data_IF_435126237740
#
_entry.id   IF_435126237740
#
_cell.length_a   1.000
_cell.length_b   1.000
_cell.length_c   1.000
_cell.angle_alpha   90.00
_cell.angle_beta   90.00
_cell.angle_gamma   90.00
#
_symmetry.space_group_name_H-M   'P 1'
#
loop_
_entity.id
_entity.type
_entity.pdbx_description
1 polymer ?
#
# COMPACT_ATOMS: atom_id res chain seq x y z
N UNK A 1 -30.76 -9.99 -20.54
CA UNK A 1 -30.19 -10.12 -19.26
C UNK A 1 -29.13 -10.22 -18.82
N UNK A 2 -29.14 -9.16 -17.94
CA UNK A 2 -27.91 -9.00 -17.28
C UNK A 2 -27.73 -10.22 -15.79
N UNK A 3 -26.25 -10.80 -16.37
CA UNK A 3 -26.42 -12.16 -15.51
C UNK A 3 -25.56 -11.76 -13.73
N UNK A 4 -26.72 -11.73 -12.59
CA UNK A 4 -26.33 -11.63 -11.77
C UNK A 4 -24.73 -12.24 -11.31
N UNK A 5 -23.80 -11.42 -11.58
CA UNK A 5 -22.19 -11.97 -10.73
C UNK A 5 -22.63 -12.72 -9.17
N UNK A 6 -22.87 -13.40 -8.74
CA UNK A 6 -22.67 -14.07 -8.03
C UNK A 6 -21.50 -13.90 -6.91
N UNK A 7 -21.26 -12.32 -6.33
CA UNK A 7 -20.17 -12.40 -5.48
C UNK A 7 -19.96 -13.30 -4.60
N UNK A 8 -19.57 -14.29 -4.41
CA UNK A 8 -18.75 -15.09 -2.95
C UNK A 8 -17.70 -13.94 -3.32
N UNK A 9 -17.45 -13.37 -2.12
CA UNK A 9 -16.51 -12.48 -1.48
C UNK A 9 -15.63 -13.69 -1.43
N UNK A 10 -14.09 -13.23 -2.41
CA UNK A 10 -12.97 -14.52 -2.06
C UNK A 10 -12.31 -14.29 -0.88
N UNK A 11 -12.52 -15.01 0.14
CA UNK A 11 -11.69 -15.25 1.26
C UNK A 11 -10.79 -13.99 1.65
N UNK A 12 -10.63 -13.23 2.23
CA UNK A 12 -10.04 -12.36 2.47
C UNK A 12 -8.35 -12.33 3.20
N UNK A 13 -7.43 -12.42 2.40
CA UNK A 13 -6.09 -12.70 2.92
C UNK A 13 -5.65 -11.50 2.78
N UNK A 14 -5.44 -10.81 4.07
CA UNK A 14 -4.83 -9.63 4.43
C UNK A 14 -3.24 -9.39 4.57
N UNK A 15 -2.65 -8.37 4.00
CA UNK A 15 -1.19 -8.71 4.25
C UNK A 15 -0.88 -8.19 6.10
N UNK A 16 -2.07 -7.19 6.22
CA UNK A 16 -1.85 -7.41 7.88
C UNK A 16 -3.02 -8.24 8.58
N UNK A 17 -2.59 -8.66 9.60
CA UNK A 17 -3.89 -9.81 10.20
C UNK A 17 -3.75 -9.74 11.65
N UNK A 18 -4.93 -9.91 12.09
CA UNK A 18 -4.87 -9.64 13.73
C UNK A 18 -5.07 -11.38 14.06
N UNK A 19 -3.97 -11.46 14.94
CA UNK A 19 -4.21 -12.79 15.62
C UNK A 19 -4.35 -13.35 16.81
N UNK A 20 -5.65 -14.08 17.35
CA UNK A 20 -5.54 -14.24 18.64
C UNK A 20 -4.99 -15.44 19.40
N UNK A 21 -4.16 -14.91 20.23
CA UNK A 21 -3.26 -15.99 20.43
C UNK A 21 -3.01 -15.95 22.00
N UNK A 22 -3.29 -17.20 22.31
CA UNK A 22 -3.12 -17.34 23.72
C UNK A 22 -1.58 -18.00 24.49
N UNK A 23 -0.70 -17.43 25.46
CA UNK A 23 0.84 -18.36 25.56
C UNK A 23 0.27 -19.54 26.73
N UNK A 24 1.35 -20.27 26.75
CA UNK A 24 1.26 -20.96 27.98
C UNK A 24 1.76 -20.10 28.80
N UNK A 25 1.04 -20.41 30.28
CA UNK A 25 1.69 -20.16 31.33
C UNK A 25 3.08 -20.59 31.56
N UNK A 26 3.89 -19.60 32.43
CA UNK A 26 5.49 -20.16 32.79
C UNK A 26 5.20 -21.13 33.60
N UNK A 27 6.33 -21.88 33.88
CA UNK A 27 6.41 -22.78 34.96
C UNK A 27 7.74 -23.22 35.42
N UNK A 28 8.25 -24.06 36.49
CA UNK A 28 9.63 -24.53 36.31
C UNK A 28 10.16 -25.14 35.33
N UNK A 29 9.10 -26.14 34.90
CA UNK A 29 9.65 -26.77 33.66
C UNK A 29 9.56 -26.44 32.18
N UNK A 30 9.17 -25.07 32.06
CA UNK A 30 8.99 -24.03 30.96
C UNK A 30 9.40 -22.96 31.12
N UNK A 31 10.88 -22.50 31.31
CA UNK A 31 11.26 -21.02 31.25
C UNK A 31 11.52 -20.10 30.27
N UNK A 32 11.08 -20.89 29.31
CA UNK A 32 11.25 -19.82 27.72
C UNK A 32 10.41 -18.46 28.18
N UNK A 33 11.34 -17.68 27.48
CA UNK A 33 11.10 -16.29 27.57
C UNK A 33 9.80 -15.66 26.99
N UNK A 34 8.29 -14.95 27.16
CA UNK A 34 7.38 -14.44 26.46
C UNK A 34 7.38 -14.23 25.14
N UNK A 35 8.83 -13.61 24.73
CA UNK A 35 9.04 -13.96 23.11
C UNK A 35 9.38 -15.06 22.66
N UNK A 36 10.02 -15.98 22.31
CA UNK A 36 9.93 -17.04 22.46
C UNK A 36 8.57 -17.95 22.20
N UNK A 37 8.09 -17.72 23.57
CA UNK A 37 6.26 -18.49 23.19
C UNK A 37 5.73 -18.06 22.36
N UNK A 38 5.64 -16.47 22.17
CA UNK A 38 5.02 -15.72 20.76
C UNK A 38 5.57 -16.23 19.30
N UNK A 39 6.38 -16.16 19.66
CA UNK A 39 7.44 -16.76 18.20
C UNK A 39 6.71 -18.05 17.87
N UNK A 40 6.97 -19.19 18.64
CA UNK A 40 6.95 -20.22 18.53
C UNK A 40 4.82 -20.47 18.46
N UNK A 41 3.87 -20.03 19.14
CA UNK A 41 2.85 -19.85 18.67
C UNK A 41 2.10 -19.23 17.55
N UNK A 42 3.05 -18.25 16.68
CA UNK A 42 3.01 -17.90 15.41
C UNK A 42 3.71 -18.69 14.49
N UNK A 43 4.58 -18.95 14.03
CA UNK A 43 5.66 -20.42 13.45
C UNK A 43 4.43 -21.42 13.38
N UNK A 44 3.55 -21.52 14.48
CA UNK A 44 2.75 -22.78 14.57
C UNK A 44 1.53 -22.56 13.78
N UNK A 45 0.81 -21.30 13.83
CA UNK A 45 -0.34 -20.58 13.01
C UNK A 45 0.08 -20.86 11.38
N UNK A 46 1.37 -20.21 10.66
CA UNK A 46 1.37 -19.93 9.32
C UNK A 46 2.42 -21.27 9.17
N UNK A 47 1.63 -22.54 8.94
CA UNK A 47 2.28 -23.70 7.93
C UNK A 47 2.36 -22.97 6.09
N UNK A 48 3.71 -22.99 6.03
CA UNK A 48 4.49 -22.40 5.27
C UNK A 48 5.48 -22.19 5.07
N UNK A 49 6.57 -21.80 3.74
CA UNK A 49 7.82 -21.40 4.10
C UNK A 49 7.93 -20.41 4.51
N UNK A 50 7.44 -20.01 5.61
CA UNK A 50 7.64 -18.33 6.30
C UNK A 50 8.01 -18.48 7.41
N UNK A 51 9.25 -18.93 8.06
CA UNK A 51 9.79 -19.03 9.55
C UNK A 51 10.36 -18.13 10.18
N UNK A 52 10.14 -16.78 9.50
CA UNK A 52 11.12 -15.61 10.61
C UNK A 52 10.20 -14.88 11.03
N UNK A 53 9.90 -14.60 12.59
CA UNK A 53 8.89 -13.55 12.99
C UNK A 53 9.92 -12.74 13.36
N UNK A 54 9.74 -11.30 12.85
CA UNK A 54 10.88 -10.23 13.33
C UNK A 54 9.55 -10.13 14.73
N UNK A 55 10.22 -9.67 15.39
CA UNK A 55 9.64 -9.24 16.85
C UNK A 55 10.17 -7.88 17.29
N UNK A 56 9.79 -6.22 16.72
CA UNK A 56 10.66 -5.31 17.15
C UNK A 56 10.73 -4.86 18.42
N UNK A 57 11.64 -3.73 18.98
CA UNK A 57 11.39 -3.24 20.34
C UNK A 57 10.62 -2.93 21.18
N UNK A 58 9.27 -2.25 20.27
CA UNK A 58 8.08 -1.55 20.59
C UNK A 58 7.01 -2.68 21.24
N UNK A 59 6.80 -3.54 20.28
CA UNK A 59 6.14 -4.98 20.48
C UNK A 59 6.50 -6.01 21.55
N UNK A 60 7.78 -5.69 21.67
CA UNK A 60 8.22 -6.79 22.83
C UNK A 60 8.48 -6.10 24.09
N UNK A 61 8.28 -4.43 23.85
CA UNK A 61 7.87 -4.12 25.21
C UNK A 61 6.64 -3.75 25.89
N UNK A 62 5.40 -4.00 24.72
CA UNK A 62 4.28 -4.22 25.18
C UNK A 62 3.78 -5.87 25.47
N UNK A 63 4.30 -6.32 24.80
CA UNK A 63 4.46 -8.56 25.59
C UNK A 63 5.06 -8.71 26.55
N UNK A 64 6.27 -7.84 26.87
CA UNK A 64 6.33 -7.57 28.34
C UNK A 64 5.59 -7.53 29.42
N UNK A 65 5.92 -6.50 29.34
CA UNK A 65 4.65 -6.25 30.37
C UNK A 65 3.26 -6.12 30.20
N UNK A 66 2.54 -7.37 29.55
CA UNK A 66 1.11 -8.18 29.15
C UNK A 66 1.66 -9.25 30.19
N UNK A 67 2.55 -9.89 29.53
CA UNK A 67 2.72 -11.40 30.42
C UNK A 67 3.07 -11.22 31.52
N UNK A 68 3.94 -10.29 32.07
CA UNK A 68 4.60 -10.01 33.48
C UNK A 68 3.60 -9.22 34.32
N UNK A 69 2.30 -8.84 33.87
CA UNK A 69 1.18 -8.47 34.53
C UNK A 69 0.30 -9.69 34.28
N UNK A 70 0.71 -10.97 34.24
CA UNK A 70 -0.48 -11.87 34.07
C UNK A 70 -1.39 -12.63 33.14
N UNK A 71 -1.12 -11.45 31.93
CA UNK A 71 -1.79 -11.76 30.69
C UNK A 71 -1.44 -12.62 29.34
N UNK A 72 -2.35 -13.31 29.54
CA UNK A 72 -1.55 -14.43 28.32
C UNK A 72 -2.60 -14.74 26.92
N UNK A 73 -3.57 -14.28 27.24
CA UNK A 73 -4.69 -13.65 25.86
C UNK A 73 -4.56 -12.41 25.36
N UNK A 74 -3.61 -12.80 23.99
CA UNK A 74 -3.54 -11.48 23.38
C UNK A 74 -3.61 -11.73 21.81
N UNK A 75 -4.37 -10.60 22.11
CA UNK A 75 -4.14 -10.21 20.64
C UNK A 75 -3.08 -9.57 19.65
N UNK A 76 -2.47 -10.16 18.59
CA UNK A 76 -1.21 -10.05 17.61
C UNK A 76 -1.24 -9.48 16.61
N UNK A 77 -0.86 -8.29 15.91
CA UNK A 77 -1.15 -7.72 15.07
C UNK A 77 0.20 -8.26 14.31
N UNK A 78 0.43 -8.91 12.68
CA UNK A 78 1.29 -9.64 12.27
C UNK A 78 1.44 -8.77 10.90
N UNK A 79 2.52 -8.01 10.39
CA UNK A 79 2.53 -8.07 9.00
C UNK A 79 3.30 -8.58 8.20
N UNK A 80 2.92 -9.52 7.04
CA UNK A 80 3.82 -10.01 6.01
C UNK A 80 4.51 -8.90 4.92
N UNK A 81 5.94 -9.62 5.32
CA UNK A 81 7.35 -9.30 4.72
C UNK A 81 7.52 -10.33 3.29
N UNK A 82 8.40 -10.08 2.65
CA UNK A 82 9.13 -10.41 1.64
C UNK A 82 9.96 -12.07 1.79
N UNK A 83 10.07 -11.94 3.39
CA UNK A 83 10.51 -13.57 3.77
C UNK A 83 9.98 -14.08 5.22
N UNK A 84 8.99 -13.19 5.33
CA UNK A 84 8.23 -13.59 6.99
C UNK A 84 7.42 -12.88 7.46
N UNK A 85 6.89 -12.58 8.62
CA UNK A 85 6.30 -11.84 9.47
C UNK A 85 6.78 -10.96 10.09
N UNK A 86 6.26 -9.72 10.77
CA UNK A 86 6.86 -8.88 11.32
C UNK A 86 5.74 -8.63 12.42
N UNK A 87 5.89 -8.63 13.52
CA UNK A 87 4.78 -8.05 14.61
C UNK A 87 4.91 -6.97 14.83
N UNK A 88 3.47 -6.04 14.56
CA UNK A 88 3.97 -4.47 14.57
C UNK A 88 2.97 -4.43 15.79
N UNK A 89 1.88 -5.10 16.36
CA UNK A 89 1.42 -4.53 18.06
C UNK A 89 0.86 -6.00 18.50
N UNK A 90 1.10 -5.85 20.22
CA UNK A 90 0.71 -6.85 21.16
C UNK A 90 -0.67 -5.92 21.76
N UNK A 91 -1.40 -6.60 22.40
CA UNK A 91 -2.45 -5.88 23.15
C UNK A 91 -3.00 -7.20 23.75
N UNK A 92 -3.77 -7.06 24.82
CA UNK A 92 -4.71 -7.70 25.46
C UNK A 92 -6.31 -8.49 24.78
N UNK A 93 -6.24 -9.67 24.71
CA UNK A 93 -7.39 -9.72 23.71
C UNK A 93 -8.52 -8.85 23.84
N UNK A 94 -9.30 -8.61 22.21
CA UNK A 94 -10.18 -7.21 22.20
C UNK A 94 -9.59 -6.00 22.34
N UNK A 95 -8.41 -5.16 22.77
CA UNK A 95 -7.49 -4.85 23.58
C UNK A 95 -7.08 -4.16 21.86
N UNK A 96 -6.60 -4.53 21.13
CA UNK A 96 -6.40 -4.06 19.40
C UNK A 96 -7.62 -3.35 18.55
N UNK A 97 -7.88 -2.35 18.76
CA UNK A 97 -9.28 -1.56 18.14
C UNK A 97 -8.04 -1.68 16.52
N UNK A 98 -8.86 -2.09 15.59
CA UNK A 98 -8.54 -1.92 13.90
C UNK A 98 -7.34 -2.32 13.96
N UNK A 99 -7.93 -2.92 12.23
CA UNK A 99 -6.43 -3.46 11.10
C UNK A 99 -7.04 -2.73 10.41
N UNK A 100 -5.95 -1.72 10.24
CA UNK A 100 -6.53 -0.55 8.82
C UNK A 100 -5.60 -0.39 8.45
N UNK A 101 -6.01 -0.28 6.67
CA UNK A 101 -5.25 -0.34 5.43
C UNK A 101 -5.62 1.18 4.91
N UNK A 102 -4.68 1.20 4.06
CA UNK A 102 -4.95 2.99 3.41
C UNK A 102 -4.25 2.65 2.10
N UNK A 103 -5.59 2.74 0.61
CA UNK A 103 -4.75 2.31 -0.73
C UNK A 103 -5.25 3.56 -1.11
N UNK A 104 -4.04 4.04 -1.77
CA UNK A 104 -3.61 5.57 -2.71
C UNK A 104 -3.50 5.40 -3.68
N UNK A 105 -4.11 6.19 -4.95
CA UNK A 105 -4.30 6.40 -6.24
C UNK A 105 -3.64 7.49 -6.08
N UNK A 106 -2.45 7.48 -6.63
CA UNK A 106 -1.36 8.75 -7.16
C UNK A 106 -1.44 8.85 -8.43
N UNK A 107 -2.25 9.73 -9.26
CA UNK A 107 -2.73 10.45 -10.10
C UNK A 107 -1.79 12.00 -10.51
N UNK A 108 -1.63 12.02 -11.42
CA UNK A 108 -1.25 13.07 -11.92
C UNK A 108 -2.03 14.28 -11.80
N UNK A 109 -3.14 14.30 -11.89
CA UNK A 109 -4.41 15.25 -11.40
C UNK A 109 -5.05 15.32 -10.13
N UNK A 110 -5.39 14.22 -9.82
CA UNK A 110 -5.97 13.89 -8.58
C UNK A 110 -5.47 12.42 -7.52
N UNK A 111 -5.60 12.81 -6.40
CA UNK A 111 -4.72 11.70 -5.10
C UNK A 111 -5.97 11.25 -4.50
N UNK A 112 -6.32 9.82 -4.63
CA UNK A 112 -7.44 9.17 -4.07
C UNK A 112 -7.48 8.27 -2.99
N UNK A 113 -7.71 8.55 -2.08
CA UNK A 113 -7.17 7.49 -0.81
C UNK A 113 -8.42 7.03 -0.46
N UNK A 114 -8.25 5.52 0.15
CA UNK A 114 -9.44 4.96 0.28
C UNK A 114 -8.98 4.13 1.80
N UNK A 115 -9.48 4.24 3.22
CA UNK A 115 -9.53 4.12 4.27
C UNK A 115 -10.14 2.37 4.38
N UNK A 116 -9.46 1.42 4.29
CA UNK A 116 -9.96 -0.25 4.57
C UNK A 116 -10.08 -0.62 5.85
N UNK A 117 -10.73 -1.56 6.20
CA UNK A 117 -10.91 -2.77 7.44
C UNK A 117 -10.00 -3.58 6.88
N UNK A 118 -9.13 -4.18 7.17
CA UNK A 118 -8.38 -5.17 6.52
C UNK A 118 -8.54 -6.70 7.44
N UNK A 119 -9.55 -6.86 8.29
CA UNK A 119 -10.78 -7.33 8.58
C UNK A 119 -11.54 -8.40 8.09
N UNK A 120 -12.68 -7.10 7.52
CA UNK A 120 -13.48 -7.54 6.78
C UNK A 120 -13.31 -6.92 5.51
N UNK A 121 -12.37 -6.40 4.63
CA UNK A 121 -12.19 -6.19 3.66
C UNK A 121 -12.76 -4.97 3.15
N UNK A 122 -14.16 -4.08 3.97
CA UNK A 122 -14.32 -3.09 3.49
C UNK A 122 -13.67 -1.40 3.93
N UNK A 123 -14.24 -1.09 2.76
CA UNK A 123 -13.89 0.60 2.71
C UNK A 123 -14.80 1.34 3.53
N UNK A 124 -13.91 2.17 4.37
CA UNK A 124 -14.77 2.54 5.65
C UNK A 124 -14.93 3.74 4.92
N UNK A 125 -13.99 4.45 4.43
CA UNK A 125 -14.19 5.88 3.87
C UNK A 125 -13.31 6.12 3.08
N UNK A 126 -13.37 7.25 1.75
CA UNK A 126 -12.57 7.88 0.68
C UNK A 126 -12.77 8.97 0.76
N UNK A 127 -11.55 9.80 0.27
CA UNK A 127 -11.04 11.29 0.09
C UNK A 127 -10.97 11.39 -1.22
N UNK A 128 -10.48 12.74 -1.68
CA UNK A 128 -10.29 12.98 -2.89
C UNK A 128 -9.44 14.56 -2.68
N UNK A 129 -8.40 14.69 -3.41
CA UNK A 129 -7.71 16.02 -3.43
C UNK A 129 -7.21 15.97 -4.88
N UNK A 130 -6.77 17.37 -5.38
CA UNK A 130 -6.29 17.96 -6.74
C UNK A 130 -4.76 18.01 -5.89
N UNK A 131 -4.40 17.22 -6.75
CA UNK A 131 -2.33 16.87 -7.06
C UNK A 131 -2.12 18.62 -7.29
N UNK A 132 -1.44 18.79 -5.60
CA UNK A 132 -0.74 19.78 -5.68
C UNK A 132 0.68 20.75 -6.55
N UNK A 133 1.09 19.34 -7.37
CA UNK A 133 2.24 19.26 -8.05
C UNK A 133 1.67 20.30 -9.68
N UNK A 134 0.81 19.69 -9.80
CA UNK A 134 0.71 20.49 -11.10
C UNK A 134 0.43 22.13 -11.00
N UNK A 135 0.94 22.73 -10.06
CA UNK A 135 1.64 24.22 -9.83
C UNK A 135 2.85 23.98 -10.72
N UNK A 136 3.87 23.17 -10.47
CA UNK A 136 4.67 22.78 -11.61
C UNK A 136 4.78 22.70 -13.36
N UNK A 137 3.61 22.18 -13.34
CA UNK A 137 3.52 22.06 -14.95
C UNK A 137 1.91 21.01 -14.87
N UNK A 138 1.30 21.20 -16.17
CA UNK A 138 -0.12 20.87 -16.28
C UNK A 138 0.44 19.27 -16.70
N UNK A 139 1.58 19.05 -17.35
CA UNK A 139 1.93 17.97 -18.20
C UNK A 139 3.22 17.54 -17.08
N UNK A 140 3.00 16.19 -17.43
CA UNK A 140 3.80 15.41 -16.51
C UNK A 140 5.69 15.69 -16.93
N UNK A 141 5.75 16.35 -18.47
CA UNK A 141 7.59 16.38 -18.45
C UNK A 141 8.11 17.72 -18.32
N UNK A 142 7.36 18.74 -17.77
CA UNK A 142 7.13 20.04 -17.26
C UNK A 142 7.32 19.88 -15.88
N UNK A 143 6.90 18.88 -15.38
CA UNK A 143 7.32 18.12 -13.67
C UNK A 143 8.67 17.70 -13.83
N UNK A 144 8.98 16.73 -14.80
CA UNK A 144 10.26 16.16 -14.86
C UNK A 144 11.01 17.24 -15.17
N UNK A 145 11.30 18.33 -15.69
CA UNK A 145 12.47 19.40 -15.55
C UNK A 145 12.26 19.96 -14.42
N UNK A 146 11.44 20.57 -13.44
CA UNK A 146 11.12 20.69 -12.11
C UNK A 146 12.10 19.99 -11.61
N UNK A 147 12.02 18.60 -11.23
CA UNK A 147 12.52 17.65 -10.75
C UNK A 147 13.93 17.49 -11.29
N UNK A 148 14.74 17.96 -12.50
CA UNK A 148 15.68 17.67 -12.60
C UNK A 148 16.51 18.24 -11.64
N UNK A 149 16.33 19.76 -11.17
CA UNK A 149 16.79 20.13 -9.74
C UNK A 149 16.29 19.45 -8.39
N UNK A 150 17.68 19.24 -7.58
CA UNK A 150 17.58 18.36 -6.01
C UNK A 150 16.31 19.37 -5.84
N UNK A 151 15.99 20.38 -5.42
CA UNK A 151 15.30 21.37 -4.73
C UNK A 151 13.78 20.91 -5.67
N UNK A 152 13.35 21.06 -6.72
CA UNK A 152 12.49 20.92 -7.72
C UNK A 152 11.54 19.27 -7.11
N UNK A 153 13.12 18.31 -7.06
CA UNK A 153 12.47 16.76 -6.69
C UNK A 153 12.23 16.67 -5.00
N UNK A 154 12.44 17.36 -4.73
CA UNK A 154 12.00 17.35 -2.99
C UNK A 154 10.62 18.07 -2.71
N UNK A 155 10.48 19.35 -3.33
CA UNK A 155 9.05 19.98 -3.01
C UNK A 155 7.95 19.33 -4.02
N UNK A 156 8.25 18.37 -5.39
CA UNK A 156 7.19 17.37 -5.29
C UNK A 156 6.89 16.44 -4.11
N UNK A 157 8.12 16.05 -3.94
CA UNK A 157 7.94 14.69 -3.22
C UNK A 157 7.06 15.16 -2.16
N UNK A 158 7.45 16.32 -1.41
CA UNK A 158 6.60 17.12 -0.52
C UNK A 158 5.14 16.94 -0.62
N UNK A 159 5.03 17.66 -1.56
CA UNK A 159 3.42 18.04 -1.98
C UNK A 159 2.25 16.76 -2.26
N UNK A 160 3.14 15.55 -2.99
CA UNK A 160 2.67 14.52 -2.74
C UNK A 160 2.32 13.70 -1.21
N UNK A 161 3.53 14.24 -0.41
CA UNK A 161 3.39 13.22 1.06
C UNK A 161 2.45 14.03 1.95
N UNK A 162 2.83 15.23 1.84
CA UNK A 162 1.69 16.07 2.51
C UNK A 162 0.14 15.90 2.28
N UNK A 163 -0.24 16.05 0.99
CA UNK A 163 -1.50 15.76 0.66
C UNK A 163 -1.68 14.05 0.99
N UNK A 164 -1.19 13.06 1.02
CA UNK A 164 -1.62 11.80 1.47
C UNK A 164 -1.51 11.72 2.39
N UNK A 165 -0.80 12.70 3.58
CA UNK A 165 -0.77 12.51 5.27
C UNK A 165 -1.86 12.98 5.73
N UNK A 166 -2.35 14.41 4.87
CA UNK A 166 -3.82 15.19 4.82
C UNK A 166 -4.45 14.37 4.83
N UNK A 167 -4.73 13.65 4.07
CA UNK A 167 -5.61 12.62 3.67
C UNK A 167 -6.05 11.04 4.61
N UNK A 168 -5.08 10.98 4.98
CA UNK A 168 -4.92 10.07 5.91
C UNK A 168 -5.58 10.65 7.26
N UNK A 169 -5.18 11.63 7.60
CA UNK A 169 -5.89 12.37 8.90
C UNK A 169 -7.39 12.36 8.55
N UNK A 170 -7.64 13.35 7.50
CA UNK A 170 -9.34 13.66 7.37
C UNK A 170 -10.22 12.19 7.40
N UNK A 171 -9.25 10.85 6.70
CA UNK A 171 -9.96 9.66 7.12
C UNK A 171 -10.15 9.14 8.22
N UNK A 172 -9.05 8.93 8.93
CA UNK A 172 -9.07 8.46 9.91
C UNK A 172 -10.05 9.36 11.26
N UNK A 173 -10.00 10.51 11.19
CA UNK A 173 -10.70 11.52 11.92
C UNK A 173 -12.56 11.08 11.53
N UNK A 174 -12.73 10.78 10.20
CA UNK A 174 -13.90 10.82 9.97
C UNK A 174 -14.79 9.28 10.88
N UNK A 175 -14.16 8.64 10.93
CA UNK A 175 -14.53 7.05 11.29
C UNK A 175 -14.06 7.11 12.96
N UNK A 176 -13.51 8.12 13.31
CA UNK A 176 -13.19 7.96 14.61
C UNK A 176 -11.70 7.69 15.76
N UNK A 177 -10.71 7.27 14.36
CA UNK A 177 -10.24 6.24 14.23
C UNK A 177 -8.33 7.39 14.25
N UNK A 178 -7.18 6.55 14.24
CA UNK A 178 -5.92 6.78 14.66
C UNK A 178 -5.23 6.75 13.57
N UNK A 179 -4.34 7.35 13.02
CA UNK A 179 -3.12 7.23 11.83
C UNK A 179 -2.88 5.49 12.26
N UNK A 180 -2.10 6.06 13.85
CA UNK A 180 -1.32 4.88 14.11
C UNK A 180 -1.96 3.34 14.75
N UNK A 181 -3.54 3.20 13.77
CA UNK A 181 -4.35 2.41 13.76
C UNK A 181 -4.13 1.63 11.77
N UNK A 182 -3.51 2.32 11.70
CA UNK A 182 -3.04 2.19 9.69
C UNK A 182 -1.92 1.21 9.81
N UNK A 183 -1.47 -0.10 9.46
CA UNK A 183 -0.51 -0.65 9.32
C UNK A 183 -0.19 -1.03 7.90
N UNK A 184 -0.81 -0.82 7.09
CA UNK A 184 -0.37 -1.26 5.65
C UNK A 184 -0.74 -0.10 4.78
N UNK A 185 0.03 0.24 3.83
CA UNK A 185 0.01 1.56 3.04
C UNK A 185 -0.18 0.62 1.42
N UNK A 186 -0.98 0.56 0.48
CA UNK A 186 -0.30 0.39 -0.67
C UNK A 186 -1.07 1.75 -1.89
N UNK A 187 0.13 2.13 -2.70
CA UNK A 187 0.31 3.20 -3.43
C UNK A 187 0.55 2.59 -4.41
N UNK A 188 -0.64 3.04 -5.74
CA UNK A 188 -0.49 2.60 -7.00
C UNK A 188 -0.53 4.44 -7.58
N UNK A 189 0.24 4.25 -8.72
CA UNK A 189 0.51 5.58 -9.68
C UNK A 189 1.18 5.07 -11.04
N UNK A 190 1.34 6.47 -11.65
CA UNK A 190 2.30 6.30 -12.72
C UNK A 190 4.01 6.06 -12.26
N UNK A 191 4.72 5.74 -13.48
CA UNK A 191 6.17 5.75 -13.47
C UNK A 191 6.45 6.85 -12.46
N UNK A 192 6.11 8.33 -13.41
CA UNK A 192 6.55 9.42 -12.92
C UNK A 192 6.32 9.88 -11.38
N UNK A 193 5.30 9.42 -11.44
CA UNK A 193 4.46 10.09 -9.89
C UNK A 193 5.25 8.96 -8.87
N UNK A 194 5.41 8.47 -8.99
CA UNK A 194 5.75 7.11 -7.92
C UNK A 194 7.47 7.49 -7.80
N UNK A 195 8.41 8.00 -8.75
CA UNK A 195 9.47 8.38 -8.54
C UNK A 195 9.50 9.93 -7.82
N UNK A 196 8.32 10.97 -7.89
CA UNK A 196 8.42 11.64 -7.56
C UNK A 196 8.20 11.92 -5.78
N UNK A 197 7.40 10.55 -5.18
CA UNK A 197 6.71 9.92 -4.11
C UNK A 197 8.32 9.83 -3.48
N UNK A 198 9.23 8.69 -3.99
CA UNK A 198 10.15 7.90 -3.14
C UNK A 198 11.24 9.06 -3.82
N UNK A 199 11.64 10.37 -4.27
CA UNK A 199 12.29 11.03 -4.47
C UNK A 199 13.55 10.40 -5.33
N UNK A 200 13.37 9.67 -6.37
CA UNK A 200 13.82 9.46 -7.33
C UNK A 200 14.11 9.91 -8.54
N UNK A 201 15.55 10.19 -9.21
CA UNK A 201 16.01 11.36 -10.28
C UNK A 201 14.78 10.91 -11.29
N UNK A 202 13.93 11.34 -11.99
CA UNK A 202 13.05 10.97 -13.15
C UNK A 202 13.79 11.42 -14.27
N UNK A 203 14.34 12.15 -14.19
CA UNK A 203 14.86 12.97 -15.40
C UNK A 203 15.44 12.11 -16.75
N UNK A 204 16.02 10.88 -16.32
CA UNK A 204 15.67 9.84 -17.62
C UNK A 204 14.86 8.97 -18.06
N UNK A 205 13.34 9.21 -17.37
CA UNK A 205 12.11 8.60 -17.97
C UNK A 205 11.62 9.36 -19.65
N UNK A 206 12.03 10.73 -19.44
CA UNK A 206 11.72 11.22 -20.75
C UNK A 206 12.64 11.01 -21.70
N UNK A 207 13.55 10.48 -21.42
CA UNK A 207 15.07 10.52 -22.26
C UNK A 207 15.41 9.50 -22.93
N UNK A 208 15.64 9.01 -24.08
CA UNK A 208 16.13 7.95 -24.61
C UNK A 208 17.63 7.04 -23.84
N UNK A 209 17.31 5.94 -23.48
CA UNK A 209 15.91 4.88 -24.14
C UNK A 209 15.09 4.62 -22.82
N UNK A 210 14.56 5.94 -22.34
CA UNK A 210 13.58 6.06 -21.81
C UNK A 210 13.57 5.19 -20.21
N UNK A 211 14.53 5.40 -19.24
CA UNK A 211 14.79 4.47 -18.37
C UNK A 211 14.52 5.38 -17.31
N UNK A 212 13.67 4.41 -16.12
CA UNK A 212 13.59 4.89 -14.80
C UNK A 212 14.06 4.10 -13.97
N UNK A 213 14.63 4.81 -12.69
CA UNK A 213 15.36 4.39 -11.66
C UNK A 213 15.24 2.89 -11.16
N UNK A 214 14.03 2.90 -11.05
CA UNK A 214 13.58 1.16 -10.62
C UNK A 214 11.66 1.21 -11.05
N UNK A 215 11.81 -0.40 -11.50
CA UNK A 215 10.36 -0.61 -11.74
C UNK A 215 9.91 -1.60 -10.44
N UNK A 216 10.87 -2.08 -9.27
CA UNK A 216 10.14 -2.51 -8.14
C UNK A 216 10.27 -1.97 -7.29
N UNK A 217 10.19 -2.33 -6.26
CA UNK A 217 10.43 -1.48 -5.06
C UNK A 217 9.93 -2.45 -3.88
N UNK A 218 10.76 -2.86 -2.90
CA UNK A 218 10.73 -3.50 -1.51
C UNK A 218 9.57 -3.23 -1.23
N UNK A 219 8.76 -3.24 0.41
CA UNK A 219 8.03 -3.04 1.07
C UNK A 219 9.11 -2.35 2.00
N UNK A 220 8.63 -0.79 1.59
CA UNK A 220 8.99 0.25 2.41
C UNK A 220 8.66 0.48 3.65
N UNK A 221 9.35 1.04 5.11
CA UNK A 221 8.78 1.14 6.46
C UNK A 221 8.25 2.41 6.18
N UNK A 222 7.27 3.08 7.12
CA UNK A 222 6.00 4.32 7.32
C UNK A 222 7.06 5.64 7.40
N UNK A 223 7.57 4.97 8.50
CA UNK A 223 8.98 6.21 8.75
C UNK A 223 10.22 6.60 7.91
N UNK A 224 10.24 5.76 6.75
CA UNK A 224 11.21 6.16 6.00
C UNK A 224 11.17 6.74 4.86
N UNK A 225 9.45 6.38 4.40
CA UNK A 225 9.02 7.46 3.61
C UNK A 225 8.13 9.14 4.11
N UNK A 226 8.19 8.82 5.67
CA UNK A 226 7.20 9.93 6.23
C UNK A 226 5.96 9.87 5.62
N UNK A 227 5.12 8.62 6.00
CA UNK A 227 3.99 8.77 5.66
C UNK A 227 3.46 8.36 7.22
N UNK A 228 2.52 9.19 7.51
CA UNK A 228 1.67 9.42 8.58
C UNK A 228 0.69 7.99 8.96
N UNK A 229 1.22 7.05 8.87
CA UNK A 229 0.28 5.54 9.79
C UNK A 229 1.33 5.08 10.88
N UNK A 230 1.06 3.71 11.33
CA UNK A 230 1.72 3.54 12.28
C UNK A 230 3.25 3.47 11.68
N UNK A 231 4.40 4.09 12.86
CA UNK A 231 5.60 4.06 12.35
C UNK A 231 6.02 2.75 11.90
N UNK A 232 5.48 1.51 12.28
CA UNK A 232 6.11 0.14 11.90
C UNK A 232 4.78 -0.44 10.74
N UNK A 233 4.11 0.21 10.26
CA UNK A 233 3.55 0.33 9.32
C UNK A 233 4.49 0.05 8.06
N UNK A 234 4.00 -0.82 6.86
CA UNK A 234 4.69 -1.31 5.67
C UNK A 234 3.71 -0.87 4.63
N UNK A 235 4.86 -0.24 3.26
CA UNK A 235 4.36 0.55 2.38
C UNK A 235 4.24 -0.32 1.02
N UNK A 236 3.41 -0.74 0.49
CA UNK A 236 3.53 -1.25 -0.90
C UNK A 236 3.15 -0.56 -1.70
N UNK A 237 4.47 -0.28 -2.70
CA UNK A 237 4.20 0.62 -4.35
C UNK A 237 4.16 -0.41 -5.11
N UNK A 238 2.89 -0.28 -6.03
CA UNK A 238 2.49 -0.89 -6.95
C UNK A 238 3.71 -1.51 -8.12
N UNK A 239 4.73 -2.09 -8.91
CA UNK A 239 5.59 -2.37 -9.66
C UNK A 239 4.74 -1.00 -10.85
N UNK A 240 6.27 -0.75 -11.36
CA UNK A 240 6.13 -0.60 -12.94
C UNK A 240 6.56 -1.49 -14.25
N UNK A 241 6.43 -1.30 -15.25
CA UNK A 241 6.82 -2.16 -16.17
C UNK A 241 7.61 -0.87 -17.48
N UNK A 242 7.71 0.21 -17.14
CA UNK A 242 9.01 1.07 -17.99
C UNK A 242 8.19 2.50 -17.58
N UNK A 243 8.54 3.28 -18.37
CA UNK A 243 9.11 4.88 -17.90
C UNK A 243 6.97 5.21 -18.02
N UNK A 244 6.42 4.48 -19.31
CA UNK A 244 4.73 4.94 -19.48
C UNK A 244 3.94 3.81 -19.39
N UNK A 245 4.03 3.09 -18.46
CA UNK A 245 3.37 1.75 -17.68
C UNK A 245 3.59 2.01 -16.37
N UNK A 246 3.06 2.24 -15.47
CA UNK A 246 3.25 2.69 -14.11
C UNK A 246 2.21 1.32 -13.55
N UNK A 247 2.39 1.45 -12.03
CA UNK A 247 1.58 0.59 -11.06
C UNK A 247 0.30 0.93 -11.26
N UNK A 248 -0.60 1.77 -11.70
CA UNK A 248 -1.83 1.95 -11.95
C UNK A 248 -2.51 1.32 -12.64
N UNK A 249 -1.80 1.26 -13.70
CA UNK A 249 -2.27 0.47 -14.74
C UNK A 249 -1.92 -1.10 -14.42
N UNK A 250 -1.39 -1.69 -13.74
CA UNK A 250 -1.18 -2.79 -12.96
C UNK A 250 -2.47 -3.01 -11.96
N UNK A 251 -2.55 -2.04 -11.27
CA UNK A 251 -3.59 -2.10 -10.53
C UNK A 251 -5.15 -2.07 -11.09
N UNK A 252 -5.33 -1.56 -12.11
CA UNK A 252 -6.10 -1.94 -13.21
C UNK A 252 -6.20 -3.28 -13.71
N UNK A 253 -5.30 -3.45 -14.20
CA UNK A 253 -5.47 -4.65 -14.44
C UNK A 253 -5.32 -6.04 -13.47
N UNK A 254 -5.14 -6.11 -12.26
CA UNK A 254 -5.49 -6.55 -10.73
C UNK A 254 -6.70 -6.27 -10.81
N UNK A 255 -7.56 -5.42 -10.97
CA UNK A 255 -8.48 -5.05 -10.53
C UNK A 255 -9.93 -5.77 -11.67
N UNK A 256 -9.62 -5.59 -12.84
CA UNK A 256 -10.71 -6.08 -14.02
C UNK A 256 -10.51 -7.29 -13.80
N UNK A 257 -9.82 -8.05 -13.19
CA UNK A 257 -9.35 -9.59 -13.42
C UNK A 257 -9.21 -10.03 -14.51
N UNK A 258 -8.82 -9.33 -15.69
CA UNK A 258 -8.17 -9.51 -17.30
C UNK A 258 -7.03 -10.80 -17.33
N UNK A 259 -6.40 -10.57 -16.29
CA UNK A 259 -4.87 -11.31 -16.53
C UNK A 259 -5.98 -13.25 -15.67
N UNK A 260 -6.98 -13.36 -15.28
CA UNK A 260 -7.15 -14.81 -14.80
C UNK A 260 -8.38 -14.87 -16.33
N UNK A 261 -8.55 -14.43 -17.34
CA UNK A 261 -9.46 -14.94 -18.26
C UNK A 261 -8.44 -15.14 -19.77
N UNK A 262 -9.40 -16.11 -20.13
CA UNK A 262 -9.03 -16.93 -21.09
C UNK A 262 -9.19 -15.68 -22.94
N UNK A 263 -10.57 -15.06 -22.49
CA UNK A 263 -10.97 -14.12 -23.48
C UNK A 263 -10.01 -13.13 -23.45
N UNK A 264 -10.04 -12.63 -24.80
CA UNK A 264 -9.37 -11.46 -25.22
C UNK A 264 -10.21 -10.27 -24.39
N UNK A 265 -9.82 -9.54 -23.87
CA UNK A 265 -10.28 -8.08 -22.88
C UNK A 265 -9.63 -6.72 -23.55
N UNK A 266 -10.03 -6.08 -23.53
CA UNK A 266 -9.27 -4.36 -23.54
C UNK A 266 -9.48 -3.61 -22.27
N UNK A 267 -8.73 -3.22 -21.46
CA UNK A 267 -8.46 -1.94 -20.27
C UNK A 267 -8.36 -0.95 -20.83
N UNK A 268 -8.91 0.44 -20.60
CA UNK A 268 -8.64 1.27 -21.28
C UNK A 268 -8.68 2.68 -20.15
N UNK A 269 -7.85 2.71 -19.82
CA UNK A 269 -7.10 3.89 -18.44
C UNK A 269 -7.56 5.01 -19.33
N UNK A 270 -8.43 6.17 -18.93
CA UNK A 270 -8.94 7.57 -19.93
C UNK A 270 -8.19 8.67 -19.00
N UNK A 271 -7.02 9.16 -18.80
CA UNK A 271 -6.85 10.10 -17.93
C UNK A 271 -6.49 11.31 -18.65
N UNK A 272 -5.23 12.27 -18.00
CA UNK A 272 -4.39 13.17 -18.99
C UNK A 272 -3.61 12.29 -20.12
N UNK A 273 -3.25 10.84 -20.36
CA UNK A 273 -3.13 10.61 -20.78
C UNK A 273 -4.21 9.23 -21.08
N UNK A 274 -4.18 8.52 -22.41
CA UNK A 274 -4.47 7.33 -22.61
C UNK A 274 -3.78 6.30 -22.47
N UNK A 275 -4.42 5.13 -21.31
CA UNK A 275 -3.38 4.13 -21.64
C UNK A 275 -4.66 2.26 -22.18
N UNK A 276 -3.73 1.77 -22.50
CA UNK A 276 -4.39 0.99 -23.53
C UNK A 276 -3.78 -0.35 -23.32
N UNK A 277 -4.73 -1.53 -22.24
CA UNK A 277 -4.31 -3.14 -22.37
C UNK A 277 -5.27 -3.65 -23.17
N UNK A 278 -4.58 -4.50 -24.02
CA UNK A 278 -5.05 -5.78 -25.20
C UNK A 278 -4.49 -7.23 -24.27
N UNK A 279 -5.53 -7.87 -24.34
CA UNK A 279 -5.15 -9.38 -23.75
C UNK A 279 -5.51 -10.04 -22.82
N UNK A 280 -5.17 -11.11 -22.32
CA UNK A 280 -6.12 -12.38 -21.89
C UNK A 280 -4.93 -12.74 -20.54
N UNK A 281 -5.03 -14.09 -20.22
CA UNK A 281 -4.26 -14.74 -19.14
C UNK A 281 -2.90 -15.18 -19.80
N UNK A 282 -3.26 -15.58 -21.18
CA UNK A 282 -1.98 -15.74 -21.90
C UNK A 282 -1.02 -14.93 -22.18
N UNK A 283 -1.47 -13.68 -22.95
CA UNK A 283 -0.80 -12.65 -23.34
C UNK A 283 -1.12 -11.40 -23.39
N UNK A 284 -0.71 -10.12 -22.69
CA UNK A 284 -1.08 -9.02 -22.86
C UNK A 284 0.24 -7.95 -23.40
N UNK A 285 -0.82 -6.94 -23.98
CA UNK A 285 0.22 -6.03 -24.84
C UNK A 285 -0.57 -4.54 -24.26
N UNK A 286 0.13 -3.77 -24.00
CA UNK A 286 0.14 -2.31 -23.52
C UNK A 286 0.55 -1.11 -24.58
N UNK A 287 -0.19 -0.08 -25.04
CA UNK A 287 0.48 1.37 -25.23
C UNK A 287 0.06 2.59 -24.21
N UNK A 288 0.89 3.37 -23.81
CA UNK A 288 0.44 4.48 -23.67
C UNK A 288 0.59 5.66 -24.73
N UNK A 289 -0.24 6.90 -24.82
CA UNK A 289 -0.35 7.61 -25.34
C UNK A 289 -0.81 9.07 -25.04
N UNK A 290 -0.28 10.30 -25.49
CA UNK A 290 -1.18 11.57 -24.50
C UNK A 290 -2.49 11.37 -25.35
N UNK A 291 -3.31 11.42 -24.66
CA UNK A 291 -5.07 11.79 -25.09
C UNK A 291 -4.96 13.21 -24.96
N UNK A 292 -4.23 14.11 -23.83
CA UNK A 292 -4.74 15.16 -23.60
C UNK A 292 -6.50 15.43 -22.66
N UNK A 293 -6.10 16.36 -22.00
CA UNK A 293 -7.32 16.69 -21.10
C UNK A 293 -8.83 16.81 -21.83
N UNK A 294 -9.02 16.82 -22.76
CA UNK A 294 -10.65 16.74 -23.40
C UNK A 294 -11.52 16.12 -22.69
N UNK A 295 -11.36 14.96 -22.26
CA UNK A 295 -12.39 14.17 -20.70
C UNK A 295 -12.20 14.31 -19.45
N UNK A 296 -11.26 15.17 -19.27
CA UNK A 296 -10.60 15.39 -17.40
C UNK A 296 -11.14 16.49 -17.34
N UNK A 297 -12.25 16.79 -18.25
CA UNK A 297 -12.66 18.82 -18.27
C UNK A 297 -12.37 19.56 -19.37
N UNK A 298 -11.36 19.13 -19.94
CA UNK A 298 -11.02 20.54 -21.22
C UNK A 298 -12.38 20.36 -22.57
N UNK A 299 -13.44 20.64 -22.13
CA UNK A 299 -14.23 21.68 -23.23
C UNK A 299 -15.85 21.92 -21.93
N UNK A 300 -14.98 24.07 -21.86
CA UNK A 300 -15.99 24.93 -21.75
C UNK A 300 -15.42 25.75 -22.69
#
# INVERSE_FOLDING_TARGET
MASSISKKSPSIDPVARLEAITLQEPSLNDNRSPEARLREALEGRFQGDEPHVAIPLEPLRELSSLVFSGVLDLDTLVVAKDAGLRVARVGPRGGIEGNLGVAVDLGSTTIVLYLMDLTTGEELARRQYENPQRRHGEDILARILHAAKREGLLELQKEALDTINKGIEDLVTLVGRKSEDIYFASIAGNTTMVHFLLALDPSHICKEPYLPVANRFDLLEARELGLNIHPLGSIYIFPNVGSYFGGDLLAGILASGMHRREEISMLIDVGTNAEVVLGNSMWMVACAGAAGPALEGGIL
#
